data_IF_539736799629
#
_entry.id   IF_539736799629
#
_cell.length_a   1.000
_cell.length_b   1.000
_cell.length_c   1.000
_cell.angle_alpha   90.00
_cell.angle_beta   90.00
_cell.angle_gamma   90.00
#
_symmetry.space_group_name_H-M   'P 1'
#
loop_
_entity.id
_entity.type
_entity.pdbx_description
1 polymer ?
#
# COMPACT_ATOMS: atom_id res chain seq x y z
N UNK A 1 9.65 15.88 -22.72
CA UNK A 1 8.18 15.01 -22.91
C UNK A 1 7.52 15.38 -21.97
N UNK A 2 6.07 15.72 -22.50
CA UNK A 2 5.10 16.14 -21.74
C UNK A 2 4.83 15.33 -20.35
N UNK A 3 4.79 16.09 -18.97
CA UNK A 3 4.54 15.11 -18.13
C UNK A 3 3.33 15.14 -17.29
N UNK A 4 2.57 14.30 -18.44
CA UNK A 4 1.48 13.93 -18.52
C UNK A 4 1.22 12.45 -16.87
N UNK A 5 0.41 13.57 -16.01
CA UNK A 5 -0.24 12.27 -15.44
C UNK A 5 -0.13 10.84 -15.97
N UNK A 6 0.96 9.84 -14.97
CA UNK A 6 0.90 8.25 -15.03
C UNK A 6 0.77 7.44 -14.28
N UNK A 7 0.63 7.80 -13.66
CA UNK A 7 0.84 6.87 -12.30
C UNK A 7 -0.88 6.72 -11.31
N UNK A 8 -0.99 5.08 -10.97
CA UNK A 8 -2.04 5.55 -10.13
C UNK A 8 -1.53 5.12 -8.55
N UNK A 9 -2.17 5.38 -7.40
CA UNK A 9 -1.71 5.33 -6.56
C UNK A 9 -2.57 4.38 -5.37
N UNK A 10 -1.74 3.65 -4.56
CA UNK A 10 -2.59 2.68 -3.45
C UNK A 10 -2.45 3.65 -2.32
N UNK A 11 -3.37 4.15 -1.61
CA UNK A 11 -4.20 4.55 -0.75
C UNK A 11 -4.93 4.15 0.49
N UNK A 12 -4.49 4.02 1.18
CA UNK A 12 -4.82 3.57 2.66
C UNK A 12 -5.41 4.57 3.79
N UNK A 13 -5.42 5.82 3.61
CA UNK A 13 -5.26 6.75 4.10
C UNK A 13 -4.52 6.70 5.69
N UNK A 14 -3.33 6.03 5.75
CA UNK A 14 -2.46 6.12 6.25
C UNK A 14 -0.77 6.82 6.15
N UNK A 15 -0.11 7.40 6.83
CA UNK A 15 0.85 8.07 7.02
C UNK A 15 1.82 7.82 6.11
N UNK A 16 2.28 6.97 5.30
CA UNK A 16 3.26 6.22 4.43
C UNK A 16 2.31 6.68 2.84
N UNK A 17 1.26 6.06 2.97
CA UNK A 17 0.64 6.56 1.42
C UNK A 17 0.01 7.74 1.86
N UNK A 18 -0.23 8.12 2.14
CA UNK A 18 -0.50 10.23 2.16
C UNK A 18 0.99 10.98 1.86
N UNK A 19 1.91 10.65 2.34
CA UNK A 19 3.19 10.61 2.06
C UNK A 19 3.55 10.61 0.54
N UNK A 20 3.44 9.86 -0.18
CA UNK A 20 3.21 8.90 -1.48
C UNK A 20 2.37 9.90 -2.04
N UNK A 21 0.98 10.03 -1.75
CA UNK A 21 0.21 11.06 -2.11
C UNK A 21 0.63 12.25 -2.85
N UNK A 22 1.35 12.91 -1.41
CA UNK A 22 1.52 14.13 -1.58
C UNK A 22 2.90 14.50 -2.63
N UNK A 23 3.88 13.51 -2.06
CA UNK A 23 4.90 14.06 -3.29
C UNK A 23 4.63 13.20 -5.16
N UNK A 24 3.64 12.90 -5.47
CA UNK A 24 3.00 12.26 -6.15
C UNK A 24 2.40 13.18 -6.81
N UNK A 25 1.39 14.05 -6.12
CA UNK A 25 0.56 15.12 -6.48
C UNK A 25 1.23 16.74 -6.78
N UNK A 26 2.23 16.77 -5.84
CA UNK A 26 3.65 17.56 -6.27
C UNK A 26 4.49 17.71 -7.82
N UNK A 27 4.51 16.46 -7.97
CA UNK A 27 4.79 16.10 -8.85
C UNK A 27 3.67 16.01 -10.39
N UNK A 28 2.74 16.38 -9.97
CA UNK A 28 1.52 16.34 -11.20
C UNK A 28 1.70 14.75 -12.15
N UNK A 29 2.08 13.40 -10.96
CA UNK A 29 2.10 11.88 -11.68
C UNK A 29 0.78 11.61 -11.28
N UNK A 30 0.13 11.84 -10.40
CA UNK A 30 -1.15 11.01 -10.06
C UNK A 30 -2.06 11.49 -11.16
N UNK A 31 -2.98 10.07 -11.60
CA UNK A 31 -3.97 10.17 -12.27
C UNK A 31 -5.37 9.88 -11.31
N UNK A 32 -5.20 8.74 -10.57
CA UNK A 32 -6.07 8.04 -9.34
C UNK A 32 -5.42 7.10 -8.50
N UNK A 33 -6.74 7.21 -7.55
CA UNK A 33 -6.03 6.91 -6.09
C UNK A 33 -7.37 5.26 -5.87
N UNK A 34 -6.58 4.93 -5.31
CA UNK A 34 -7.10 3.15 -5.02
C UNK A 34 -7.37 3.16 -3.97
N UNK A 35 -8.33 2.76 -3.28
CA UNK A 35 -8.65 2.09 -1.86
C UNK A 35 -8.77 0.64 -1.85
N UNK A 36 -8.19 -0.12 -1.09
CA UNK A 36 -8.67 -1.47 -1.09
C UNK A 36 -9.86 -1.95 0.24
N UNK A 37 -10.82 -2.33 0.39
CA UNK A 37 -11.71 -3.13 0.98
C UNK A 37 -11.16 -4.40 1.23
N UNK A 38 -10.44 -5.13 1.65
CA UNK A 38 -10.40 -6.83 2.17
C UNK A 38 -9.94 -7.22 3.25
N UNK A 39 -11.50 -6.97 3.85
CA UNK A 39 -12.11 -7.06 5.17
C UNK A 39 -11.41 -6.89 6.48
N UNK A 40 -10.96 -5.84 6.31
CA UNK A 40 -10.11 -5.09 7.11
C UNK A 40 -10.79 -4.18 8.49
N UNK A 41 -10.51 -4.83 9.50
CA UNK A 41 -10.93 -3.68 10.96
C UNK A 41 -11.04 -2.31 10.54
N UNK A 42 -10.35 -2.13 10.23
CA UNK A 42 -9.98 -0.58 10.29
C UNK A 42 -10.65 0.21 8.77
N UNK A 43 -11.73 -0.77 7.95
CA UNK A 43 -11.91 -0.17 6.74
C UNK A 43 -12.83 1.33 6.39
N UNK A 44 -13.57 1.42 7.71
CA UNK A 44 -14.61 3.00 7.59
C UNK A 44 -13.54 3.63 8.19
N UNK A 45 -12.18 3.99 8.42
CA UNK A 45 -11.62 4.95 9.41
C UNK A 45 -10.60 5.00 7.76
N UNK A 46 -9.72 3.83 7.11
CA UNK A 46 -8.83 3.94 6.29
C UNK A 46 -9.64 5.02 4.94
N UNK A 47 -11.26 4.53 5.02
CA UNK A 47 -11.75 4.86 4.03
C UNK A 47 -12.08 6.06 3.92
N UNK A 48 -12.92 6.72 4.92
CA UNK A 48 -12.55 8.17 5.18
C UNK A 48 -11.36 9.27 5.12
N UNK A 49 -10.28 8.62 5.51
CA UNK A 49 -9.16 9.24 5.71
C UNK A 49 -8.73 9.52 4.07
N UNK A 50 -8.47 8.59 3.32
CA UNK A 50 -8.20 8.25 1.86
C UNK A 50 -9.62 9.16 1.05
N UNK A 51 -10.44 8.90 1.12
CA UNK A 51 -11.66 10.39 0.69
C UNK A 51 -11.25 11.85 0.84
N UNK A 52 -10.84 12.16 2.36
CA UNK A 52 -10.31 13.25 2.50
C UNK A 52 -9.52 14.26 2.17
N UNK A 53 -8.42 13.21 2.07
CA UNK A 53 -6.96 12.80 1.11
C UNK A 53 -7.17 13.56 -0.17
N UNK A 54 -7.67 12.36 -1.18
CA UNK A 54 -7.74 12.53 -2.51
C UNK A 54 -8.80 13.93 -2.73
N UNK A 55 -9.77 14.20 -2.24
CA UNK A 55 -10.56 15.43 -2.07
C UNK A 55 -9.24 16.53 -2.13
N UNK A 56 -8.55 16.73 -1.23
CA UNK A 56 -7.68 17.56 -0.76
C UNK A 56 -6.60 18.21 -2.17
N UNK A 57 -6.09 16.63 -2.62
CA UNK A 57 -5.19 16.46 -3.46
C UNK A 57 -5.81 16.87 -5.26
N UNK A 58 -6.90 16.92 -5.13
CA UNK A 58 -8.00 16.83 -6.09
C UNK A 58 -7.70 15.80 -7.18
N UNK A 59 -7.45 14.37 -7.04
CA UNK A 59 -7.28 13.29 -7.18
C UNK A 59 -8.31 12.63 -7.29
N UNK A 60 -8.55 11.78 -8.53
CA UNK A 60 -9.63 10.49 -8.95
C UNK A 60 -9.95 9.62 -7.49
N UNK A 61 -10.70 9.45 -6.78
CA UNK A 61 -10.75 8.37 -5.70
C UNK A 61 -11.42 6.87 -6.43
N UNK A 62 -11.10 5.91 -6.04
CA UNK A 62 -11.26 4.50 -6.80
C UNK A 62 -11.41 3.69 -5.53
N UNK A 63 -12.65 2.93 -5.02
CA UNK A 63 -12.68 1.59 -3.86
C UNK A 63 -12.65 0.60 -4.86
N UNK A 64 -11.85 -0.70 -4.65
CA UNK A 64 -11.85 -2.06 -4.94
C UNK A 64 -12.27 -2.57 -4.11
N UNK A 65 -13.55 -3.84 -4.39
CA UNK A 65 -13.54 -4.87 -3.54
C UNK A 65 -12.91 -6.30 -3.20
N UNK A 66 -12.25 -6.86 -2.05
CA UNK A 66 -11.20 -7.51 -2.40
C UNK A 66 -11.58 -8.11 -0.72
N UNK A 67 -12.51 -8.13 -0.15
CA UNK A 67 -13.48 -8.28 0.85
C UNK A 67 -12.96 -10.06 1.44
N UNK A 68 -12.96 -10.99 0.29
CA UNK A 68 -12.62 -11.99 -0.11
C UNK A 68 -11.25 -12.47 0.91
N UNK A 69 -10.58 -11.52 0.71
CA UNK A 69 -8.69 -11.58 1.39
C UNK A 69 -9.44 -12.01 2.91
N UNK A 70 -10.70 -11.24 3.87
CA UNK A 70 -10.78 -11.38 4.76
C UNK A 70 -10.98 -12.84 5.44
N UNK A 71 -11.80 -13.50 4.32
CA UNK A 71 -12.78 -14.48 5.00
C UNK A 71 -11.33 -16.05 4.51
N UNK A 72 -10.06 -15.47 4.01
CA UNK A 72 -8.92 -16.81 4.29
C UNK A 72 -8.48 -16.72 6.08
N UNK A 73 -8.79 -16.01 6.37
CA UNK A 73 -8.88 -15.82 7.88
C UNK A 73 -7.23 -15.46 8.31
N UNK A 74 -6.97 -16.07 9.96
CA UNK A 74 -5.82 -16.12 10.13
C UNK A 74 -4.94 -14.52 10.87
N UNK A 75 -5.55 -13.41 10.91
CA UNK A 75 -4.98 -12.14 10.48
C UNK A 75 -6.11 -11.77 11.70
N UNK A 76 -5.41 -10.72 12.75
CA UNK A 76 -6.10 -10.26 13.82
C UNK A 76 -6.79 -8.57 12.80
N UNK A 77 -6.38 -9.19 11.76
CA UNK A 77 -6.56 -7.59 10.68
C UNK A 77 -8.19 -7.20 10.49
N UNK A 78 -8.49 -8.96 10.15
CA UNK A 78 -9.65 -9.31 9.75
C UNK A 78 -10.74 -10.21 10.17
N UNK A 79 -9.98 -10.65 11.33
CA UNK A 79 -10.92 -11.64 12.72
C UNK A 79 -10.96 -10.43 14.03
N UNK A 80 -12.48 -10.50 14.24
CA UNK A 80 -12.94 -9.30 15.31
C UNK A 80 -12.72 -10.26 16.47
N UNK A 81 -12.52 -11.47 16.28
CA UNK A 81 -12.15 -12.48 17.62
C UNK A 81 -10.99 -12.53 18.15
N UNK A 82 -9.72 -11.79 17.30
CA UNK A 82 -8.55 -11.54 17.68
C UNK A 82 -7.97 -10.74 18.43
N UNK A 83 -7.27 -10.29 19.35
CA UNK A 83 -6.65 -9.54 19.62
C UNK A 83 -5.96 -8.80 18.41
N UNK A 84 -5.29 -6.95 18.41
CA UNK A 84 -5.15 -6.68 17.72
C UNK A 84 -3.10 -6.59 18.49
N UNK A 85 -2.24 -7.31 18.05
CA UNK A 85 -0.90 -7.04 19.12
C UNK A 85 -0.80 -5.54 19.40
N UNK A 86 -0.32 -4.89 20.74
CA UNK A 86 -0.46 -3.85 21.32
C UNK A 86 1.65 -4.24 21.58
N UNK A 87 1.97 -3.09 20.76
CA UNK A 87 3.74 -3.18 21.23
C UNK A 87 3.38 -1.73 21.89
N UNK A 88 4.24 -2.22 23.07
CA UNK A 88 5.24 -0.86 23.70
C UNK A 88 6.44 -0.64 23.22
N UNK A 89 7.00 0.67 23.38
CA UNK A 89 8.05 1.18 23.03
C UNK A 89 9.50 0.47 23.80
N UNK A 90 9.10 -0.07 24.62
CA UNK A 90 10.32 -0.86 24.96
C UNK A 90 10.52 -2.41 24.48
N UNK A 91 9.32 -2.97 23.66
CA UNK A 91 9.15 -4.26 22.83
C UNK A 91 9.79 -3.92 21.23
N UNK A 92 10.02 -2.77 20.85
CA UNK A 92 10.28 -2.74 19.38
C UNK A 92 11.69 -3.03 19.23
N UNK A 93 12.11 -3.31 20.02
CA UNK A 93 13.97 -3.46 19.40
C UNK A 93 13.95 -5.15 20.10
N UNK A 94 12.98 -5.46 20.25
CA UNK A 94 13.07 -7.45 21.07
C UNK A 94 12.42 -8.18 19.61
N UNK A 95 13.50 -8.43 18.77
CA UNK A 95 13.27 -9.02 17.25
C UNK A 95 12.00 -10.28 17.27
N UNK A 96 12.51 -11.34 18.29
CA UNK A 96 11.00 -12.37 19.02
C UNK A 96 9.83 -11.92 18.72
N UNK A 97 9.42 -10.70 19.82
CA UNK A 97 8.60 -9.84 19.58
C UNK A 97 7.62 -9.50 18.43
N UNK A 98 9.05 -8.61 17.30
CA UNK A 98 8.45 -8.24 16.00
C UNK A 98 7.77 -9.08 14.84
N UNK A 99 8.51 -10.55 15.21
CA UNK A 99 8.09 -11.30 14.30
C UNK A 99 6.24 -11.68 14.49
N UNK A 100 6.62 -12.47 16.12
CA UNK A 100 5.11 -12.67 16.82
C UNK A 100 4.34 -12.07 16.39
N UNK A 101 4.41 -10.60 16.56
CA UNK A 101 3.27 -9.86 15.77
C UNK A 101 3.04 -9.47 14.72
N UNK A 102 3.98 -9.41 13.79
CA UNK A 102 3.82 -9.36 12.45
C UNK A 102 3.24 -10.35 11.30
N UNK A 103 3.17 -11.75 12.34
CA UNK A 103 2.70 -13.06 12.12
C UNK A 103 1.22 -12.75 12.54
N UNK A 104 0.90 -12.18 13.67
CA UNK A 104 -0.44 -11.91 13.99
C UNK A 104 -1.16 -10.94 12.81
N UNK A 105 -0.77 -10.34 11.98
CA UNK A 105 -1.47 -9.14 11.28
C UNK A 105 -1.32 -9.31 10.13
N UNK A 106 -0.27 -10.97 9.76
CA UNK A 106 -0.27 -11.13 8.54
C UNK A 106 -1.65 -11.70 7.55
N UNK A 107 -1.84 -10.95 6.20
CA UNK A 107 -2.96 -11.47 5.70
C UNK A 107 -2.33 -12.48 4.24
N UNK A 108 -2.48 -13.82 4.03
CA UNK A 108 -1.86 -14.16 2.80
C UNK A 108 -1.60 -13.47 1.55
N UNK A 109 -0.77 -13.02 1.18
CA UNK A 109 -0.53 -12.23 -0.44
C UNK A 109 -0.93 -10.92 -0.31
N UNK A 110 -1.45 -10.30 0.84
CA UNK A 110 -2.31 -9.09 0.55
C UNK A 110 -2.00 -7.99 -0.19
N UNK A 111 -0.20 -8.06 -0.18
CA UNK A 111 0.14 -6.79 -0.68
C UNK A 111 0.12 -7.24 -2.59
N UNK A 112 0.64 -8.22 -2.37
CA UNK A 112 0.65 -8.78 -3.99
C UNK A 112 -0.30 -9.11 -4.76
N UNK A 113 -1.62 -9.20 -4.44
CA UNK A 113 -2.93 -9.20 -4.55
C UNK A 113 -3.44 -7.69 -5.10
N UNK A 114 -3.27 -6.62 -3.58
CA UNK A 114 -3.03 -5.39 -3.97
C UNK A 114 -2.44 -5.01 -5.27
N UNK A 115 -1.43 -5.34 -5.56
CA UNK A 115 -0.60 -4.42 -7.17
C UNK A 115 -1.22 -5.42 -7.94
N UNK A 116 -1.46 -6.64 -8.31
CA UNK A 116 -2.25 -7.48 -9.39
C UNK A 116 -3.45 -6.59 -10.11
N UNK A 117 -4.33 -6.47 -9.06
CA UNK A 117 -5.46 -5.62 -9.03
C UNK A 117 -5.27 -4.57 -9.42
N UNK A 118 -4.32 -3.22 -8.95
CA UNK A 118 -3.84 -2.25 -9.54
C UNK A 118 -3.20 -2.33 -10.86
N UNK A 119 -2.18 -3.22 -10.83
CA UNK A 119 -2.24 -3.57 -12.29
C UNK A 119 -2.94 -3.69 -13.41
N UNK A 120 -4.16 -4.30 -12.88
CA UNK A 120 -5.77 -4.61 -14.57
C UNK A 120 -5.79 -3.27 -14.31
N UNK A 121 -6.10 -2.38 -13.09
CA UNK A 121 -7.10 -0.95 -13.46
C UNK A 121 -5.71 0.15 -14.37
N UNK A 122 -4.66 0.34 -13.82
CA UNK A 122 -3.78 0.56 -14.55
C UNK A 122 -3.40 0.12 -16.22
N UNK A 123 -3.20 -0.67 -16.26
CA UNK A 123 -4.11 -0.77 -17.57
C UNK A 123 -4.66 -0.73 -18.35
N UNK A 124 -5.55 -1.28 -17.75
CA UNK A 124 -7.16 -0.51 -18.41
C UNK A 124 -7.34 0.98 -18.98
N UNK A 125 -6.66 1.48 -18.21
CA UNK A 125 -6.20 3.50 -18.09
C UNK A 125 -5.38 3.71 -18.78
N UNK A 126 -4.30 2.68 -19.22
CA UNK A 126 -3.14 3.16 -20.15
C UNK A 126 -2.05 3.88 -19.65
N UNK A 127 -2.46 3.66 -17.85
CA UNK A 127 -1.61 3.73 -16.74
C UNK A 127 -0.12 2.82 -16.58
N UNK A 128 1.34 3.33 -16.55
CA UNK A 128 1.83 2.34 -16.80
C UNK A 128 2.91 2.50 -15.65
N UNK A 129 2.37 3.07 -14.28
CA UNK A 129 3.04 3.05 -13.05
C UNK A 129 2.28 3.20 -12.00
N UNK A 130 2.46 1.99 -10.98
CA UNK A 130 2.29 2.23 -9.65
C UNK A 130 2.66 2.79 -8.43
N UNK A 131 2.29 3.79 -7.68
CA UNK A 131 2.73 4.18 -6.88
C UNK A 131 2.26 3.21 -4.98
N UNK A 132 2.95 3.08 -4.54
CA UNK A 132 2.86 2.04 -3.09
C UNK A 132 3.49 2.52 -1.79
N UNK A 133 2.80 2.95 -1.04
CA UNK A 133 3.12 3.18 0.56
C UNK A 133 3.76 2.17 1.32
N UNK A 134 5.23 1.96 1.04
CA UNK A 134 6.05 1.15 1.59
C UNK A 134 6.97 2.14 2.22
N UNK A 135 7.85 1.34 3.48
CA UNK A 135 8.75 2.11 4.32
C UNK A 135 9.94 1.10 4.70
N UNK A 136 11.12 1.20 5.01
CA UNK A 136 12.60 0.53 5.40
C UNK A 136 11.66 0.02 6.59
N UNK A 137 10.79 0.29 7.95
CA UNK A 137 10.75 -0.65 9.24
C UNK A 137 9.51 -1.57 8.60
N UNK A 138 8.80 -1.37 7.89
CA UNK A 138 7.79 -2.42 7.57
C UNK A 138 8.59 -3.71 6.79
N UNK A 139 9.46 -3.15 5.94
CA UNK A 139 10.14 -4.51 4.97
C UNK A 139 11.03 -5.07 6.08
N UNK A 140 11.05 -4.58 7.65
CA UNK A 140 11.76 -5.57 8.48
C UNK A 140 11.24 -6.49 8.95
N UNK A 141 9.68 -6.42 8.90
CA UNK A 141 8.84 -7.38 9.32
C UNK A 141 8.01 -7.75 8.30
N UNK A 142 7.91 -7.12 7.11
CA UNK A 142 6.82 -8.00 6.04
C UNK A 142 7.82 -7.86 4.87
N UNK A 143 8.33 -9.24 3.82
CA UNK A 143 9.07 -9.17 3.13
C UNK A 143 8.39 -8.30 1.65
N UNK A 144 7.36 -8.31 1.53
CA UNK A 144 6.65 -7.44 0.79
C UNK A 144 6.46 -6.44 0.48
N UNK A 145 7.12 -5.63 1.41
CA UNK A 145 6.96 -4.24 1.96
C UNK A 145 8.62 -3.79 1.29
N UNK A 146 9.36 -4.92 0.94
CA UNK A 146 10.94 -4.52 0.51
C UNK A 146 11.12 -4.10 -0.40
N UNK A 147 12.33 -3.21 -1.11
CA UNK A 147 12.43 -2.88 -2.43
C UNK A 147 12.60 -4.10 -3.37
N UNK A 148 13.25 -5.25 -2.93
CA UNK A 148 13.62 -6.72 -3.82
C UNK A 148 12.32 -6.77 -4.31
N UNK A 149 11.30 -6.61 -3.28
CA UNK A 149 9.62 -7.11 -3.72
C UNK A 149 9.07 -6.00 -4.93
N UNK A 150 9.13 -5.05 -4.34
CA UNK A 150 8.88 -3.97 -5.66
C UNK A 150 9.53 -4.21 -7.06
N UNK A 151 10.92 -4.91 -7.20
CA UNK A 151 11.60 -4.91 -8.19
C UNK A 151 10.99 -6.42 -8.94
N UNK A 152 10.85 -7.15 -7.95
CA UNK A 152 10.24 -8.65 -8.48
C UNK A 152 9.08 -8.62 -9.13
N UNK A 153 7.82 -8.39 -8.35
CA UNK A 153 6.98 -7.59 -8.77
C UNK A 153 6.42 -7.05 -9.92
N UNK A 154 7.16 -6.06 -10.27
CA UNK A 154 7.35 -5.20 -12.05
C UNK A 154 8.06 -6.03 -12.64
N UNK A 155 9.42 -6.89 -12.09
CA UNK A 155 10.02 -8.29 -13.55
C UNK A 155 8.71 -8.67 -13.77
N UNK A 156 7.96 -9.31 -12.70
CA UNK A 156 6.50 -10.15 -12.88
C UNK A 156 5.01 -8.84 -13.58
N UNK A 157 5.46 -8.15 -13.43
CA UNK A 157 4.40 -7.29 -14.20
C UNK A 157 4.54 -6.92 -15.69
N UNK A 158 6.02 -6.94 -15.74
CA UNK A 158 6.15 -6.99 -17.50
C UNK A 158 5.76 -7.99 -18.15
N UNK A 159 5.70 -9.19 -17.69
CA UNK A 159 4.70 -10.65 -18.71
C UNK A 159 3.60 -10.54 -18.67
N UNK A 160 3.10 -9.94 -17.70
CA UNK A 160 1.64 -10.17 -17.00
C UNK A 160 0.50 -8.56 -17.38
N UNK A 161 1.12 -7.70 -17.90
CA UNK A 161 0.64 -6.56 -18.51
C UNK A 161 1.09 -6.03 -20.46
N UNK A 162 0.31 -5.86 -20.87
CA UNK A 162 1.02 -5.53 -22.46
C UNK A 162 1.40 -4.28 -22.57
N UNK A 163 1.16 -3.41 -21.31
CA UNK A 163 1.86 -2.24 -21.39
C UNK A 163 3.08 -1.92 -20.19
N UNK A 164 3.27 -3.51 -19.96
CA UNK A 164 4.26 -3.42 -19.02
C UNK A 164 4.74 -2.24 -17.49
N UNK A 165 3.32 -2.76 -16.69
CA UNK A 165 3.07 -1.80 -15.41
C UNK A 165 4.11 -2.19 -14.58
N UNK A 166 5.02 -0.60 -13.99
CA UNK A 166 5.87 -0.83 -13.27
C UNK A 166 5.44 -0.43 -11.65
N UNK A 167 6.21 -0.67 -11.01
CA UNK A 167 5.92 -0.46 -9.52
C UNK A 167 6.89 0.02 -8.48
N UNK A 168 6.79 1.43 -7.94
CA UNK A 168 7.59 2.02 -7.55
C UNK A 168 6.89 2.43 -5.82
N UNK A 169 7.66 3.35 -4.84
CA UNK A 169 7.73 3.95 -3.87
C UNK A 169 8.36 5.16 -3.89
N UNK A 170 7.98 6.33 -3.27
CA UNK A 170 9.27 7.08 -2.65
C UNK A 170 9.70 7.25 -1.78
N UNK A 171 9.08 6.32 -0.87
CA UNK A 171 9.20 5.86 0.80
C UNK A 171 9.88 4.92 0.79
N UNK A 172 9.71 4.09 0.48
CA UNK A 172 10.64 2.25 0.29
C UNK A 172 11.88 2.47 1.23
N UNK A 173 12.39 3.60 0.68
CA UNK A 173 13.72 3.32 1.25
C UNK A 173 14.00 4.57 2.35
N UNK A 174 12.95 5.14 2.80
CA UNK A 174 12.67 5.64 4.38
C UNK A 174 12.14 5.35 5.45
N UNK A 175 12.62 5.71 6.44
CA UNK A 175 12.04 5.46 8.02
C UNK A 175 11.03 6.44 8.23
N UNK A 176 10.50 5.99 9.07
CA UNK A 176 8.80 7.12 9.42
C UNK A 176 9.18 8.44 9.81
N UNK A 177 10.10 9.28 10.54
CA UNK A 177 10.87 10.42 10.76
C UNK A 177 10.97 10.65 9.77
N UNK A 178 11.94 10.00 8.97
CA UNK A 178 12.02 10.61 7.44
C UNK A 178 10.76 11.44 6.50
N UNK A 179 9.51 10.23 6.45
CA UNK A 179 8.61 10.10 5.77
C UNK A 179 7.56 11.47 6.37
N UNK A 180 7.92 11.73 7.63
CA UNK A 180 6.68 12.86 8.89
C UNK A 180 7.36 13.91 7.76
N UNK A 181 8.59 14.22 7.42
CA UNK A 181 8.79 15.47 6.99
C UNK A 181 8.89 15.73 5.75
N UNK A 182 7.99 14.73 4.42
CA UNK A 182 7.68 14.97 3.04
C UNK A 182 6.33 15.42 2.88
#
# INVERSE_FOLDING_TARGET
MTNSKNSLLLLSGGLDSAANLAIGSERNEIVRALTFKYGQRAQEKELQAARELCQYYKVEHQVLDLSWLGDLGGSALTDKNQSLPRLNTHELDQLDIIKKTAKAVWVPNRNGMFINAAAAVAESLNINKIIVGFNIEEAQSFPDNSVEFLKKITDSLFYSTANHVQVSSYTAELNKTEIETK
#
